data_IF_243735181384
#
_entry.id   IF_243735181384
#
_cell.length_a   1.000
_cell.length_b   1.000
_cell.length_c   1.000
_cell.angle_alpha   90.00
_cell.angle_beta   90.00
_cell.angle_gamma   90.00
#
_symmetry.space_group_name_H-M   'P 1'
#
loop_
_entity.id
_entity.type
_entity.pdbx_description
1 polymer ?
#
# COMPACT_ATOMS: atom_id res chain seq x y z
N UNK A 1 -18.00 -53.52 -3.26
CA UNK A 1 -18.42 -53.18 -1.97
C UNK A 1 -18.35 -51.95 -1.41
N UNK A 2 -19.29 -50.70 -2.02
CA UNK A 2 -19.43 -49.83 -2.08
C UNK A 2 -20.17 -49.20 -0.48
N UNK A 3 -19.75 -48.49 0.62
CA UNK A 3 -20.71 -48.72 1.44
C UNK A 3 -21.17 -46.46 1.38
N UNK A 4 -22.29 -46.55 1.83
CA UNK A 4 -22.46 -45.06 1.41
C UNK A 4 -21.95 -44.13 2.63
N UNK A 5 -21.82 -42.68 1.73
CA UNK A 5 -21.39 -41.90 3.46
C UNK A 5 -22.66 -41.10 3.80
N UNK A 6 -22.17 -40.48 5.03
CA UNK A 6 -23.42 -39.95 5.92
C UNK A 6 -23.90 -38.81 5.45
N UNK A 7 -24.79 -38.25 5.35
CA UNK A 7 -25.19 -36.46 5.13
C UNK A 7 -24.55 -35.99 6.23
N UNK A 8 -24.31 -34.90 5.74
CA UNK A 8 -23.85 -33.76 7.05
C UNK A 8 -24.69 -32.86 7.22
N UNK A 9 -25.81 -32.82 7.72
CA UNK A 9 -26.75 -31.74 8.41
C UNK A 9 -26.21 -31.84 10.03
N UNK A 10 -25.60 -30.13 9.70
CA UNK A 10 -25.40 -29.33 10.87
C UNK A 10 -26.20 -28.30 10.69
N UNK A 11 -26.87 -28.16 11.49
CA UNK A 11 -28.24 -26.79 11.90
C UNK A 11 -27.17 -25.89 12.13
N UNK A 12 -27.19 -24.67 12.23
CA UNK A 12 -26.12 -23.67 12.72
C UNK A 12 -27.81 -22.77 13.46
N UNK A 13 -27.30 -22.93 14.27
CA UNK A 13 -28.92 -22.82 15.91
C UNK A 13 -28.54 -21.02 15.52
N UNK A 14 -29.64 -20.23 15.39
CA UNK A 14 -29.81 -19.18 15.41
C UNK A 14 -29.34 -18.06 16.93
N UNK A 15 -28.01 -17.62 17.03
CA UNK A 15 -27.47 -16.57 18.04
C UNK A 15 -28.28 -15.53 18.34
N UNK A 16 -29.63 -15.82 18.22
CA UNK A 16 -30.60 -14.04 18.83
C UNK A 16 -29.86 -13.49 20.06
N UNK A 17 -28.98 -12.42 19.41
CA UNK A 17 -28.37 -11.20 20.06
C UNK A 17 -29.42 -9.95 20.09
N UNK A 18 -30.20 -9.78 21.72
CA UNK A 18 -30.54 -8.94 21.64
C UNK A 18 -30.22 -7.94 23.23
N UNK A 19 -29.73 -7.00 23.18
CA UNK A 19 -29.44 -6.51 24.30
C UNK A 19 -30.51 -6.21 25.17
N UNK A 20 -30.00 -6.87 26.38
CA UNK A 20 -30.70 -6.75 27.81
C UNK A 20 -30.74 -5.52 28.08
N UNK A 21 -31.90 -4.30 28.23
CA UNK A 21 -32.15 -3.19 28.73
C UNK A 21 -32.29 -3.24 30.10
N UNK A 22 -31.11 -2.91 30.89
CA UNK A 22 -31.66 -2.32 32.12
C UNK A 22 -30.51 -1.65 32.83
N UNK A 23 -30.32 -0.54 32.83
CA UNK A 23 -30.27 0.54 33.37
C UNK A 23 -30.13 1.83 33.26
N UNK A 24 -31.54 2.32 34.04
CA UNK A 24 -31.75 3.88 34.42
C UNK A 24 -31.54 4.33 35.34
N UNK A 25 -31.46 5.72 35.05
CA UNK A 25 -31.09 6.68 36.19
C UNK A 25 -30.18 7.30 36.97
N UNK A 26 -29.79 8.04 37.15
CA UNK A 26 -28.54 8.59 37.58
C UNK A 26 -28.36 10.58 37.14
N UNK A 27 -27.97 11.25 37.86
CA UNK A 27 -28.61 12.62 36.89
C UNK A 27 -27.23 13.23 36.93
N UNK A 28 -26.92 14.19 35.71
CA UNK A 28 -26.63 15.25 35.49
C UNK A 28 -25.19 15.77 36.20
N UNK A 29 -24.12 15.63 35.28
CA UNK A 29 -23.19 16.75 34.93
C UNK A 29 -22.40 17.13 33.62
N UNK A 30 -22.89 18.26 33.49
CA UNK A 30 -22.76 19.21 31.85
C UNK A 30 -20.78 19.02 31.88
N UNK A 31 -20.23 18.69 30.97
CA UNK A 31 -19.08 19.63 30.91
C UNK A 31 -17.88 18.53 30.56
N UNK A 32 -17.82 17.63 30.69
CA UNK A 32 -16.21 16.39 30.41
C UNK A 32 -16.38 15.66 29.55
N UNK A 33 -17.36 16.05 28.16
CA UNK A 33 -17.76 14.73 27.12
C UNK A 33 -16.80 15.41 26.13
N UNK A 34 -16.96 16.43 25.99
CA UNK A 34 -15.97 16.97 24.83
C UNK A 34 -14.42 16.10 24.27
N UNK A 35 -13.53 16.21 25.67
CA UNK A 35 -12.55 15.94 25.70
C UNK A 35 -12.00 14.33 25.69
N UNK A 36 -13.18 13.44 26.13
CA UNK A 36 -13.24 12.10 26.00
C UNK A 36 -13.35 11.21 24.86
N UNK A 37 -14.05 11.92 23.62
CA UNK A 37 -14.23 11.66 22.40
C UNK A 37 -13.20 11.68 21.79
N UNK A 38 -12.88 12.88 21.79
CA UNK A 38 -11.48 13.08 21.05
C UNK A 38 -10.24 12.44 21.25
N UNK A 39 -9.89 11.99 22.25
CA UNK A 39 -8.96 11.44 22.59
C UNK A 39 -9.13 9.36 22.36
N UNK A 40 -10.77 9.28 22.49
CA UNK A 40 -11.23 7.89 22.07
C UNK A 40 -10.43 7.45 20.45
N UNK A 41 -11.28 8.81 19.46
CA UNK A 41 -11.51 8.81 17.87
C UNK A 41 -9.70 8.69 17.80
N UNK A 42 -8.86 9.25 18.23
CA UNK A 42 -6.88 9.33 18.18
C UNK A 42 -6.75 7.93 18.65
N UNK A 43 -7.06 7.62 19.45
CA UNK A 43 -6.25 5.81 19.91
C UNK A 43 -7.09 4.56 18.76
N UNK A 44 -8.44 4.95 18.63
CA UNK A 44 -9.18 4.21 17.14
C UNK A 44 -8.08 4.44 16.04
N UNK A 45 -8.21 5.59 15.54
CA UNK A 45 -7.38 5.77 14.52
C UNK A 45 -5.74 5.32 14.44
N UNK A 46 -5.63 5.07 15.74
CA UNK A 46 -4.11 4.63 15.58
C UNK A 46 -3.92 3.19 15.97
N UNK A 47 -5.05 2.42 16.06
CA UNK A 47 -5.26 1.34 16.27
C UNK A 47 -5.43 0.78 14.91
N UNK A 48 -6.57 1.28 14.20
CA UNK A 48 -6.79 0.55 12.68
C UNK A 48 -5.45 1.01 11.92
N UNK A 49 -4.57 1.89 11.98
CA UNK A 49 -3.58 2.40 10.90
C UNK A 49 -2.28 0.99 11.56
N UNK A 50 -2.24 0.26 12.65
CA UNK A 50 -1.49 -0.26 13.00
C UNK A 50 -1.90 -1.73 12.70
N UNK A 51 -2.90 -1.96 12.58
CA UNK A 51 -3.96 -3.08 12.44
C UNK A 51 -3.45 -3.16 10.52
N UNK A 52 -4.05 -2.07 10.19
CA UNK A 52 -3.70 -1.92 8.69
C UNK A 52 -1.83 -1.99 8.36
N UNK A 53 -0.87 -1.69 8.46
CA UNK A 53 0.16 -1.75 8.52
C UNK A 53 0.84 -3.82 9.14
N UNK A 54 0.51 -4.21 9.86
CA UNK A 54 0.58 -5.13 10.25
C UNK A 54 0.10 -6.23 8.78
N UNK A 55 -0.88 -6.10 8.48
CA UNK A 55 -1.71 -6.61 6.91
C UNK A 55 -0.75 -6.78 5.84
N UNK A 56 -0.08 -5.04 5.49
CA UNK A 56 0.44 -5.06 4.48
C UNK A 56 1.95 -5.86 4.94
N UNK A 57 2.51 -5.34 6.05
CA UNK A 57 3.96 -6.54 6.14
C UNK A 57 3.48 -8.03 5.93
N UNK A 58 2.43 -8.24 6.39
CA UNK A 58 2.40 -10.14 6.36
C UNK A 58 1.92 -10.28 4.66
N UNK A 59 1.60 -9.36 4.10
CA UNK A 59 1.04 -9.12 2.46
C UNK A 59 2.67 -9.63 1.86
N UNK A 60 3.67 -8.72 2.35
CA UNK A 60 4.94 -8.23 1.77
C UNK A 60 5.67 -9.83 2.13
N UNK A 61 5.55 -10.44 3.16
CA UNK A 61 5.97 -11.68 3.53
C UNK A 61 5.85 -12.86 2.98
N UNK A 62 4.54 -13.14 2.85
CA UNK A 62 3.66 -13.79 2.20
C UNK A 62 4.08 -13.62 -0.01
N UNK A 63 3.47 -12.87 -0.08
CA UNK A 63 4.03 -12.30 -1.66
C UNK A 63 6.02 -12.67 -1.95
N UNK A 64 6.72 -12.45 -1.08
CA UNK A 64 8.10 -12.74 -1.35
C UNK A 64 8.25 -14.33 -1.17
N UNK A 65 7.53 -14.86 -0.32
CA UNK A 65 8.15 -16.35 -0.20
C UNK A 65 7.92 -16.84 -1.00
N UNK A 66 6.09 -16.69 -1.38
CA UNK A 66 5.53 -17.97 -2.37
C UNK A 66 4.62 -17.36 -3.63
N UNK A 67 4.51 -16.09 -4.09
CA UNK A 67 3.93 -15.14 -4.52
C UNK A 67 2.63 -15.01 -4.56
N UNK A 68 1.87 -14.20 -5.54
CA UNK A 68 0.57 -13.28 -5.72
C UNK A 68 -0.27 -14.78 -5.51
N UNK A 69 -0.23 -15.36 -6.46
CA UNK A 69 -0.81 -16.71 -6.94
C UNK A 69 -1.29 -17.38 -5.69
N UNK A 70 -0.04 -17.93 -5.05
CA UNK A 70 -0.60 -18.59 -3.33
C UNK A 70 -0.69 -17.79 -2.34
N UNK A 71 -0.55 -16.78 -2.41
CA UNK A 71 -1.09 -16.01 -1.16
C UNK A 71 -2.84 -15.21 -1.11
N UNK A 72 -3.55 -16.04 -0.03
CA UNK A 72 -5.26 -15.76 -0.02
C UNK A 72 -5.10 -14.16 1.02
N UNK A 73 -5.98 -14.00 1.00
CA UNK A 73 -6.67 -12.94 2.02
C UNK A 73 -6.65 -13.69 2.97
N UNK A 74 -7.09 -15.27 3.68
CA UNK A 74 -7.26 -16.06 4.29
C UNK A 74 -5.76 -15.84 5.09
N UNK A 75 -4.74 -15.76 4.17
CA UNK A 75 -3.51 -16.60 4.92
C UNK A 75 -2.89 -15.21 5.52
N UNK A 76 -2.82 -13.93 4.95
CA UNK A 76 -2.36 -12.64 5.33
C UNK A 76 -3.27 -12.01 6.53
N UNK A 77 -4.24 -12.74 6.77
CA UNK A 77 -4.68 -12.69 8.15
C UNK A 77 -4.53 -13.33 9.02
N UNK A 78 -4.19 -14.85 8.69
CA UNK A 78 -3.22 -15.35 9.66
C UNK A 78 -2.08 -15.17 9.82
N UNK A 79 -0.98 -14.59 8.75
CA UNK A 79 0.35 -14.61 9.01
C UNK A 79 0.46 -12.92 10.01
N UNK A 80 -0.80 -12.25 9.88
CA UNK A 80 -0.54 -10.96 10.56
C UNK A 80 -1.15 -11.31 12.19
N UNK A 81 -1.64 -11.96 12.17
CA UNK A 81 -2.09 -12.54 13.82
C UNK A 81 -3.73 -11.72 14.09
N UNK A 82 -4.33 -11.40 12.90
CA UNK A 82 -5.55 -10.36 12.75
C UNK A 82 -7.01 -11.68 12.04
N UNK A 83 -7.97 -11.40 12.85
CA UNK A 83 -9.12 -11.84 12.45
C UNK A 83 -9.55 -11.50 11.17
N UNK A 84 -9.86 -13.02 10.17
CA UNK A 84 -10.30 -12.70 9.08
C UNK A 84 -11.40 -11.61 8.36
N UNK A 85 -12.19 -11.47 9.54
CA UNK A 85 -13.30 -10.13 10.02
C UNK A 85 -12.80 -9.03 9.36
N UNK A 86 -11.81 -8.94 10.96
CA UNK A 86 -11.47 -7.31 10.85
C UNK A 86 -9.91 -6.77 9.50
N UNK A 87 -10.13 -8.16 8.89
CA UNK A 87 -8.69 -7.68 7.09
C UNK A 87 -9.61 -7.48 6.30
N UNK A 88 -11.49 -7.72 6.19
CA UNK A 88 -12.42 -7.30 5.57
C UNK A 88 -12.73 -6.11 5.56
N UNK A 89 -12.78 -5.46 6.60
CA UNK A 89 -13.27 -4.35 6.98
C UNK A 89 -12.04 -3.28 6.76
N UNK A 90 -10.59 -3.80 6.49
CA UNK A 90 -9.65 -3.23 6.14
C UNK A 90 -9.04 -2.96 4.45
N UNK A 91 -9.82 -4.14 3.65
CA UNK A 91 -9.53 -4.36 2.58
C UNK A 91 -10.80 -5.24 1.71
N UNK A 92 -11.36 -5.24 0.84
CA UNK A 92 -12.74 -6.23 0.36
C UNK A 92 -12.06 -7.09 -0.46
N UNK A 93 -10.67 -6.94 -1.10
CA UNK A 93 -9.78 -8.29 -1.56
C UNK A 93 -8.49 -7.72 -1.88
N UNK A 94 -7.84 -9.12 -2.38
CA UNK A 94 -7.01 -8.97 -2.75
C UNK A 94 -5.89 -7.55 -3.24
N UNK A 95 -6.98 -7.55 -4.59
CA UNK A 95 -5.91 -6.38 -5.35
C UNK A 95 -6.58 -4.98 -4.34
N UNK A 96 -7.01 -4.96 -3.69
CA UNK A 96 -6.79 -3.47 -2.28
C UNK A 96 -5.65 -3.48 -1.48
N UNK A 97 -5.59 -5.03 -0.88
CA UNK A 97 -3.72 -5.45 -0.52
C UNK A 97 -2.68 -4.93 -1.19
N UNK A 98 -2.58 -5.31 -2.72
CA UNK A 98 -1.89 -5.10 -2.81
C UNK A 98 -1.48 -3.53 -3.76
N UNK A 99 -2.92 -3.04 -3.81
CA UNK A 99 -2.66 -2.01 -4.36
C UNK A 99 -1.91 -0.90 -3.01
N UNK A 100 -2.91 -0.98 -1.79
CA UNK A 100 -2.04 0.29 -1.04
C UNK A 100 -0.66 -0.59 -0.17
N UNK A 101 -0.26 -1.40 -0.67
CA UNK A 101 0.91 -2.04 -0.64
C UNK A 101 2.01 -1.05 -1.46
N UNK A 102 1.38 -1.40 -2.56
CA UNK A 102 2.28 -0.58 -3.59
C UNK A 102 1.93 0.78 -3.11
N UNK A 103 0.85 1.53 -2.76
CA UNK A 103 0.40 2.71 -1.98
C UNK A 103 1.87 3.57 -1.10
N UNK A 104 2.08 2.38 -0.04
CA UNK A 104 2.65 2.84 1.23
C UNK A 104 4.04 2.67 1.05
N UNK A 105 4.92 1.61 0.37
CA UNK A 105 6.03 1.47 -0.31
C UNK A 105 6.49 2.49 -1.30
N UNK A 106 5.62 2.75 -1.66
CA UNK A 106 5.91 4.60 -2.73
C UNK A 106 6.00 5.64 -1.75
N UNK A 107 5.75 5.87 -0.16
CA UNK A 107 5.44 6.95 0.55
C UNK A 107 6.78 6.47 1.04
N UNK A 108 6.86 5.45 1.96
CA UNK A 108 8.04 5.05 2.04
C UNK A 108 9.32 5.76 1.63
N UNK A 109 9.59 5.15 0.24
CA UNK A 109 10.28 5.97 -0.58
C UNK A 109 10.76 7.10 -0.59
N UNK A 110 9.60 7.65 -0.69
CA UNK A 110 9.60 9.10 -1.20
C UNK A 110 10.15 9.89 0.47
N UNK A 111 9.66 9.23 1.59
CA UNK A 111 10.90 9.80 2.97
C UNK A 111 11.92 9.26 3.20
N UNK A 112 12.42 8.45 2.81
CA UNK A 112 13.71 8.62 2.20
C UNK A 112 14.40 8.85 1.35
N UNK A 113 13.92 9.44 0.05
CA UNK A 113 14.73 10.16 -0.82
C UNK A 113 14.47 12.05 -0.36
N UNK A 114 13.57 12.07 0.66
CA UNK A 114 13.39 13.94 1.15
C UNK A 114 14.68 13.93 1.61
N UNK A 115 14.82 15.42 1.12
CA UNK A 115 15.96 16.29 1.06
C UNK A 115 17.61 15.54 0.16
N UNK A 116 17.06 14.75 -0.27
CA UNK A 116 18.55 14.11 -1.21
C UNK A 116 18.52 14.67 -2.22
N UNK A 117 19.57 15.31 -3.13
CA UNK A 117 20.30 15.56 -4.58
C UNK A 117 19.46 14.61 -5.27
N UNK A 118 18.74 15.24 -6.71
CA UNK A 118 17.78 14.32 -7.26
C UNK A 118 18.32 13.32 -8.08
N UNK A 119 19.46 13.32 -8.30
CA UNK A 119 20.50 11.89 -8.65
C UNK A 119 20.49 11.72 -7.28
N UNK A 120 20.51 11.19 -6.19
CA UNK A 120 20.49 10.58 -5.09
C UNK A 120 19.48 10.01 -4.56
N UNK A 121 18.10 11.08 -5.00
CA UNK A 121 16.75 10.19 -4.80
C UNK A 121 16.82 9.10 -5.57
N UNK A 122 17.06 9.56 -7.08
CA UNK A 122 16.54 8.49 -7.85
C UNK A 122 17.00 7.39 -8.27
N UNK A 123 18.77 7.40 -7.54
CA UNK A 123 19.62 6.31 -7.51
C UNK A 123 18.74 5.48 -6.17
N UNK A 124 18.34 6.11 -4.99
CA UNK A 124 17.81 5.44 -3.61
C UNK A 124 16.60 4.70 -4.27
N UNK A 125 15.41 5.59 -4.70
CA UNK A 125 14.40 4.81 -5.41
C UNK A 125 14.54 3.75 -6.53
N UNK A 126 15.69 3.76 -7.10
CA UNK A 126 15.86 2.93 -8.23
C UNK A 126 16.19 1.44 -7.38
N UNK A 127 17.12 1.30 -6.43
CA UNK A 127 17.97 0.50 -5.85
C UNK A 127 16.78 -0.35 -5.02
N UNK A 128 15.79 1.04 -4.27
CA UNK A 128 14.97 0.16 -3.43
C UNK A 128 13.71 -0.82 -4.44
N UNK A 129 13.84 -0.63 -5.64
CA UNK A 129 12.76 -1.44 -6.33
C UNK A 129 13.19 -2.99 -6.78
N UNK A 130 14.39 -2.59 -7.39
CA UNK A 130 15.15 -3.55 -7.64
C UNK A 130 15.81 -4.43 -6.81
N UNK A 131 15.69 -4.06 -5.44
CA UNK A 131 15.71 -4.86 -4.36
C UNK A 131 14.35 -5.09 -3.84
N UNK A 132 13.64 -4.80 -3.91
CA UNK A 132 12.34 -5.14 -3.23
C UNK A 132 11.72 -6.76 -3.20
N UNK A 133 11.73 -7.45 -2.65
CA UNK A 133 11.22 -9.08 -2.82
C UNK A 133 9.87 -9.12 -3.65
N UNK A 134 9.13 -8.83 -2.95
CA UNK A 134 7.46 -8.70 -3.05
C UNK A 134 7.40 -7.99 -4.56
N UNK A 135 7.76 -6.68 -4.60
CA UNK A 135 6.95 -5.59 -5.64
C UNK A 135 7.98 -6.61 -7.11
N UNK A 136 9.00 -6.93 -7.44
CA UNK A 136 9.75 -7.85 -8.49
C UNK A 136 9.12 -9.54 -8.32
N UNK A 137 8.54 -9.97 -7.20
CA UNK A 137 7.70 -11.18 -7.57
C UNK A 137 6.79 -10.85 -8.33
N UNK A 138 6.11 -9.88 -8.12
CA UNK A 138 4.37 -9.66 -8.40
C UNK A 138 5.14 -9.06 -9.99
N UNK A 139 6.00 -8.81 -10.68
CA UNK A 139 6.40 -7.96 -11.76
C UNK A 139 7.05 -9.17 -12.67
N UNK A 140 7.15 -10.31 -12.36
CA UNK A 140 7.93 -11.46 -12.50
C UNK A 140 6.59 -12.22 -12.76
N UNK A 141 6.06 -12.54 -12.19
CA UNK A 141 5.03 -13.75 -12.00
C UNK A 141 3.64 -13.54 -12.36
N UNK A 142 3.41 -12.00 -12.07
CA UNK A 142 2.01 -11.56 -12.31
C UNK A 142 2.07 -10.54 -13.21
N UNK A 143 2.75 -10.29 -14.36
CA UNK A 143 2.63 -8.79 -14.96
C UNK A 143 1.54 -7.88 -15.28
N UNK A 144 0.64 -8.58 -15.01
CA UNK A 144 -0.91 -8.23 -15.46
C UNK A 144 -1.50 -7.06 -14.04
N UNK A 145 -1.09 -7.75 -12.79
CA UNK A 145 -1.20 -7.40 -11.54
C UNK A 145 -0.65 -6.38 -11.47
N UNK A 146 0.81 -6.22 -11.44
CA UNK A 146 1.47 -4.49 -11.62
C UNK A 146 0.92 -4.13 -12.95
N UNK A 147 0.77 -4.28 -13.98
CA UNK A 147 0.33 -3.43 -14.99
C UNK A 147 -1.29 -2.86 -14.13
N UNK A 148 -2.02 -3.47 -13.77
CA UNK A 148 -3.82 -2.87 -12.98
C UNK A 148 -2.79 -1.88 -11.74
N UNK A 149 -2.07 -2.10 -11.04
CA UNK A 149 -1.18 -1.18 -10.24
C UNK A 149 -0.68 0.11 -10.18
N UNK A 150 0.07 -0.09 -11.83
CA UNK A 150 0.74 1.47 -12.18
C UNK A 150 -0.17 1.99 -13.26
N UNK A 151 -1.26 1.64 -13.53
CA UNK A 151 -2.04 2.32 -14.64
C UNK A 151 -2.84 3.75 -14.26
N UNK A 152 -2.38 4.83 -15.16
CA UNK A 152 -2.99 6.00 -14.98
C UNK A 152 -3.98 6.02 -15.56
N UNK A 153 -4.44 4.95 -15.86
CA UNK A 153 -6.59 5.18 -16.56
C UNK A 153 -7.52 4.01 -15.26
N UNK A 154 -6.45 3.70 -14.46
CA UNK A 154 -7.39 3.29 -13.42
C UNK A 154 -7.73 3.95 -12.11
N UNK A 155 -9.12 4.81 -11.98
CA UNK A 155 -9.78 5.59 -10.87
C UNK A 155 -9.95 4.97 -9.59
N UNK A 156 -9.78 3.89 -9.32
CA UNK A 156 -10.24 2.74 -8.56
C UNK A 156 -9.00 2.53 -7.85
N UNK A 157 -8.98 1.43 -7.09
CA UNK A 157 -7.63 1.43 -5.80
C UNK A 157 -6.37 1.24 -6.60
N UNK A 158 -6.39 0.52 -7.69
CA UNK A 158 -5.29 0.32 -8.30
C UNK A 158 -4.25 1.51 -8.65
N UNK A 159 -5.16 2.92 -9.20
CA UNK A 159 -4.51 3.69 -9.51
C UNK A 159 -3.57 4.83 -8.17
N UNK A 160 -3.98 4.69 -7.25
CA UNK A 160 -3.56 5.10 -5.97
C UNK A 160 -2.09 4.96 -6.00
N UNK A 161 -1.52 4.10 -5.94
CA UNK A 161 -0.01 3.76 -5.89
C UNK A 161 0.78 4.88 -7.20
N UNK A 162 -0.12 4.61 -8.60
CA UNK A 162 0.47 5.33 -9.33
C UNK A 162 0.36 6.71 -9.22
N UNK A 163 -0.67 7.85 -8.52
CA UNK A 163 -0.95 8.70 -8.32
C UNK A 163 -0.30 9.17 -7.19
N UNK A 164 0.43 8.17 -6.32
CA UNK A 164 1.31 8.39 -5.57
C UNK A 164 2.71 8.80 -5.62
N UNK A 165 2.99 7.95 -6.46
CA UNK A 165 4.75 7.89 -7.61
C UNK A 165 4.75 9.32 -8.02
N UNK A 166 3.77 9.29 -8.69
CA UNK A 166 3.48 10.82 -9.65
C UNK A 166 3.38 12.34 -8.57
N UNK A 167 2.59 12.61 -7.63
CA UNK A 167 3.04 13.30 -6.75
C UNK A 167 4.17 13.27 -5.91
N UNK A 168 4.96 12.01 -5.59
CA UNK A 168 6.01 12.06 -5.03
C UNK A 168 7.15 12.48 -5.72
N UNK A 169 7.34 12.06 -7.50
CA UNK A 169 7.91 12.58 -8.34
C UNK A 169 8.07 13.69 -8.53
N UNK A 170 6.90 14.29 -8.52
CA UNK A 170 6.64 16.16 -9.01
C UNK A 170 7.18 17.00 -7.70
N UNK A 171 6.53 16.63 -6.45
CA UNK A 171 7.57 17.13 -5.67
C UNK A 171 9.03 17.44 -5.72
N UNK A 172 9.52 16.04 -5.69
CA UNK A 172 11.06 15.91 -5.87
C UNK A 172 11.83 16.71 -6.80
N UNK A 173 10.98 16.56 -8.41
CA UNK A 173 11.75 17.75 -9.12
C UNK A 173 11.38 19.16 -8.92
N UNK A 174 10.14 19.43 -8.17
CA UNK A 174 9.90 21.11 -7.66
C UNK A 174 10.70 21.39 -7.05
N UNK A 175 11.11 20.74 -5.93
CA UNK A 175 12.70 21.00 -4.97
C UNK A 175 14.09 20.97 -5.49
N UNK A 176 13.85 20.04 -6.92
CA UNK A 176 15.51 20.28 -7.38
C UNK A 176 15.47 21.35 -8.49
N UNK A 177 14.18 22.12 -8.81
CA UNK A 177 14.22 23.24 -9.95
C UNK A 177 14.02 22.66 -11.20
N UNK A 178 13.31 21.44 -11.23
CA UNK A 178 13.13 20.82 -12.17
C UNK A 178 11.60 20.90 -13.03
N UNK A 179 11.66 20.47 -13.69
CA UNK A 179 9.95 20.42 -14.21
C UNK A 179 8.96 19.65 -13.92
N UNK A 180 8.09 19.56 -13.49
CA UNK A 180 7.23 18.54 -12.10
C UNK A 180 6.71 17.68 -13.51
N UNK A 181 6.05 18.32 -14.67
CA UNK A 181 5.62 18.03 -15.30
C UNK A 181 6.57 16.41 -16.46
N UNK A 182 7.24 16.24 -15.99
CA UNK A 182 8.59 14.89 -16.46
C UNK A 182 8.30 14.12 -14.98
N UNK A 183 7.36 14.18 -13.79
CA UNK A 183 7.23 13.08 -12.62
C UNK A 183 6.55 11.60 -13.49
N UNK A 184 5.85 11.84 -15.02
CA UNK A 184 5.27 10.50 -15.53
C UNK A 184 6.83 9.49 -15.97
N UNK A 185 7.66 11.17 -16.44
CA UNK A 185 8.84 10.20 -16.91
C UNK A 185 9.75 9.11 -16.16
N UNK A 186 9.98 9.81 -14.84
CA UNK A 186 10.27 9.37 -13.74
C UNK A 186 10.06 8.30 -13.19
N UNK A 187 8.91 8.37 -13.26
CA UNK A 187 7.75 6.74 -12.24
C UNK A 187 8.21 5.60 -13.69
N UNK A 188 7.72 5.82 -15.08
CA UNK A 188 7.58 4.85 -16.14
C UNK A 188 9.32 4.48 -15.94
N UNK A 189 10.66 5.07 -15.89
CA UNK A 189 11.99 4.96 -15.51
C UNK A 189 12.07 3.96 -14.47
N UNK A 190 11.46 4.45 -13.03
CA UNK A 190 11.44 3.63 -11.98
C UNK A 190 10.73 2.09 -12.04
N UNK A 191 9.54 1.95 -12.82
CA UNK A 191 8.97 0.57 -13.28
C UNK A 191 9.95 -0.37 -13.71
N UNK A 192 10.46 0.29 -14.49
CA UNK A 192 11.65 -0.96 -15.51
C UNK A 192 12.53 -1.47 -14.33
N UNK A 193 13.10 -1.17 -13.29
CA UNK A 193 13.87 -1.53 -12.41
C UNK A 193 12.86 -2.69 -11.52
N UNK A 194 11.78 -2.41 -11.78
CA UNK A 194 10.81 -3.84 -11.12
C UNK A 194 10.76 -4.72 -12.20
N UNK A 195 10.48 -4.40 -13.33
CA UNK A 195 10.70 -5.42 -14.63
C UNK A 195 11.73 -6.42 -15.26
N UNK A 196 12.72 -5.15 -15.44
CA UNK A 196 14.06 -5.76 -15.80
C UNK A 196 15.21 -6.15 -14.70
N UNK A 197 15.91 -7.01 -14.36
CA UNK A 197 16.63 -7.54 -13.51
C UNK A 197 17.95 -6.91 -13.80
N UNK A 198 18.97 -7.14 -12.57
CA UNK A 198 20.37 -6.38 -13.56
C UNK A 198 20.54 -5.18 -13.82
N UNK A 199 19.60 -4.32 -13.66
CA UNK A 199 20.16 -2.82 -14.47
C UNK A 199 21.44 -2.41 -13.89
N UNK A 200 22.42 -2.66 -14.81
CA UNK A 200 23.99 -2.17 -14.21
C UNK A 200 23.99 -0.64 -14.09
N UNK A 201 24.07 -0.38 -13.00
CA UNK A 201 24.43 1.09 -12.14
C UNK A 201 23.06 1.71 -12.54
N UNK A 202 22.47 1.63 -11.35
CA UNK A 202 21.16 2.21 -11.03
C UNK A 202 21.26 3.82 -10.51
N UNK A 203 22.97 3.97 -10.44
CA UNK A 203 23.45 5.30 -10.23
C UNK A 203 24.12 6.09 -11.01
N UNK A 204 24.28 5.50 -12.39
CA UNK A 204 24.78 5.55 -13.39
C UNK A 204 23.33 6.58 -14.36
N UNK A 205 22.72 5.64 -14.43
CA UNK A 205 21.49 5.77 -15.17
C UNK A 205 20.61 7.14 -14.31
N UNK A 206 20.54 7.43 -13.04
CA UNK A 206 19.87 8.09 -12.28
C UNK A 206 20.79 9.09 -12.71
N UNK A 207 22.16 9.24 -12.49
CA UNK A 207 22.64 10.69 -13.11
C UNK A 207 22.83 10.53 -14.37
N UNK A 208 22.44 10.34 -15.80
CA UNK A 208 22.23 10.42 -16.81
C UNK A 208 20.65 11.05 -16.93
N UNK A 209 19.28 10.62 -16.15
CA UNK A 209 18.23 10.74 -16.28
C UNK A 209 17.82 12.38 -15.60
N UNK A 210 19.26 12.43 -14.34
CA UNK A 210 18.39 13.90 -13.81
C UNK A 210 19.29 14.76 -14.48
N UNK A 211 20.17 14.11 -14.95
CA UNK A 211 21.11 15.31 -16.85
C UNK A 211 19.87 16.37 -17.61
N UNK A 212 19.26 14.92 -17.81
CA UNK A 212 18.21 15.54 -19.04
C UNK A 212 16.77 15.95 -18.79
N UNK A 213 16.61 15.65 -17.61
CA UNK A 213 15.37 16.47 -16.99
C UNK A 213 15.51 17.89 -17.62
N UNK A 214 14.40 18.22 -17.73
CA UNK A 214 14.12 19.89 -17.89
C UNK A 214 13.87 20.58 -16.76
N UNK A 215 15.17 21.61 -16.70
CA UNK A 215 14.92 22.27 -16.00
C UNK A 215 13.53 23.56 -15.57
N UNK A 216 13.05 23.87 -14.60
CA UNK A 216 11.73 24.42 -14.34
C UNK A 216 11.28 25.83 -14.93
N UNK A 217 10.91 26.14 -15.96
CA UNK A 217 10.73 27.57 -16.97
C UNK A 217 9.82 28.39 -15.60
N UNK A 218 10.90 29.52 -15.05
CA UNK A 218 9.62 30.23 -14.17
C UNK A 218 9.02 30.85 -15.55
N UNK A 219 7.94 31.26 -15.75
CA UNK A 219 6.58 31.95 -16.18
C UNK A 219 7.39 33.56 -15.39
N UNK A 220 8.23 33.96 -16.92
CA UNK A 220 8.41 35.72 -17.03
C UNK A 220 6.50 36.34 -16.63
N UNK A 221 6.12 36.92 -15.37
CA UNK A 221 5.20 37.54 -14.94
C UNK A 221 4.91 38.90 -15.83
#
# INVERSE_FOLDING_TARGET
MSGPVPPVDGEFDDFDWRPTDSDVAGPERAGAGRARFRGTRVRAGNAMARTRASLLDAAVRLIAERGTRRTSMTDIAHAAGIAKGTLYNHFRNKDEVFAALVEAEVMLIAEECRGLPLEDALAVAAIRLDTHPALRRVATEDPALLGGLISAERLDAGGRGWQAALAAAGDALKDSGRDPRAAELVVRWLVTHLTIPDQEDAQASARLLAAVLPLRTLATV
#
